data_IF_037446964103
#
_entry.id   IF_037446964103
#
_cell.length_a   1.000
_cell.length_b   1.000
_cell.length_c   1.000
_cell.angle_alpha   90.00
_cell.angle_beta   90.00
_cell.angle_gamma   90.00
#
_symmetry.space_group_name_H-M   'P 1'
#
loop_
_entity.id
_entity.type
_entity.pdbx_description
1 polymer ?
#
# COMPACT_ATOMS: atom_id res chain seq x y z
N UNK A 1 -26.06 42.11 22.72
CA UNK A 1 -25.79 40.88 22.67
C UNK A 1 -25.91 39.86 22.12
N UNK A 2 -25.91 39.89 20.65
CA UNK A 2 -26.71 38.16 20.05
C UNK A 2 -25.46 37.53 19.32
N UNK A 3 -25.31 36.66 19.99
CA UNK A 3 -24.37 34.91 19.82
C UNK A 3 -25.22 34.52 18.49
N UNK A 4 -24.64 35.00 17.23
CA UNK A 4 -25.46 34.38 15.78
C UNK A 4 -24.34 33.22 15.96
N UNK A 5 -25.32 31.96 17.08
CA UNK A 5 -25.24 30.23 16.89
C UNK A 5 -25.06 30.00 15.11
N UNK A 6 -23.75 30.12 14.42
CA UNK A 6 -23.91 29.35 13.29
C UNK A 6 -24.20 27.98 13.57
N UNK A 7 -25.41 27.57 13.07
CA UNK A 7 -25.45 26.11 12.57
C UNK A 7 -24.96 25.71 11.63
N UNK A 8 -23.50 24.83 12.02
CA UNK A 8 -22.46 24.77 11.07
C UNK A 8 -22.97 23.21 9.70
N UNK A 9 -23.79 23.70 8.80
CA UNK A 9 -24.33 23.36 8.20
C UNK A 9 -23.27 21.84 7.46
N UNK A 10 -23.29 20.58 8.11
CA UNK A 10 -22.51 19.47 7.84
C UNK A 10 -22.94 19.17 6.30
N UNK A 11 -21.80 19.45 5.26
CA UNK A 11 -22.41 18.68 4.28
C UNK A 11 -21.60 17.29 4.42
N UNK A 12 -22.64 16.11 3.54
CA UNK A 12 -22.09 15.26 3.90
C UNK A 12 -22.52 14.34 2.42
N UNK A 13 -21.54 13.79 2.18
CA UNK A 13 -20.80 13.33 0.86
C UNK A 13 -20.73 11.63 0.63
N UNK A 14 -21.57 11.61 -0.21
CA UNK A 14 -21.60 9.71 -0.27
C UNK A 14 -21.27 9.75 -1.96
N UNK A 15 -21.27 7.81 -2.05
CA UNK A 15 -20.80 8.09 -3.58
C UNK A 15 -21.68 8.00 -4.41
N UNK A 16 -22.08 8.40 -5.24
CA UNK A 16 -23.25 8.63 -6.64
C UNK A 16 -24.03 6.88 -6.71
N UNK A 17 -22.62 6.00 -6.60
CA UNK A 17 -22.86 4.67 -6.95
C UNK A 17 -22.09 3.63 -6.07
N UNK A 18 -22.56 2.36 -6.00
CA UNK A 18 -22.23 1.10 -5.32
C UNK A 18 -20.86 0.81 -5.79
N UNK A 19 -20.52 1.89 -7.49
CA UNK A 19 -19.58 0.99 -7.87
C UNK A 19 -18.88 2.02 -8.60
N UNK A 20 -18.93 3.28 -7.57
CA UNK A 20 -18.15 4.55 -8.49
C UNK A 20 -16.95 4.19 -8.16
N UNK A 21 -16.02 3.80 -8.91
CA UNK A 21 -14.84 3.21 -8.69
C UNK A 21 -13.74 4.69 -9.09
N UNK A 22 -12.69 4.74 -7.79
CA UNK A 22 -11.64 5.87 -8.30
C UNK A 22 -10.80 5.72 -10.40
N UNK A 23 -11.39 6.96 -10.97
CA UNK A 23 -10.86 7.60 -12.12
C UNK A 23 -9.88 7.84 -11.94
N UNK A 24 -9.04 8.18 -12.96
CA UNK A 24 -8.18 8.83 -13.24
C UNK A 24 -8.67 10.05 -13.52
N UNK A 25 -7.54 11.63 -13.28
CA UNK A 25 -8.23 12.41 -14.01
C UNK A 25 -7.42 12.72 -15.09
N UNK A 26 -8.56 13.11 -16.03
CA UNK A 26 -8.24 13.40 -17.61
C UNK A 26 -7.10 14.42 -17.30
N UNK A 27 -6.40 15.30 -18.71
CA UNK A 27 -5.54 15.82 -18.80
C UNK A 27 -5.85 17.41 -18.74
N UNK A 28 -7.84 17.63 -19.15
CA UNK A 28 -8.18 18.70 -18.79
C UNK A 28 -8.52 19.11 -17.58
N UNK A 29 -8.57 18.14 -16.40
CA UNK A 29 -8.74 18.59 -15.31
C UNK A 29 -7.19 18.05 -14.00
N UNK A 30 -6.58 18.30 -14.86
CA UNK A 30 -5.30 18.07 -13.59
C UNK A 30 -5.07 19.44 -12.66
N UNK A 31 -5.41 20.51 -13.04
CA UNK A 31 -4.83 21.46 -12.67
C UNK A 31 -6.63 21.27 -11.21
N UNK A 32 -7.42 20.95 -11.52
CA UNK A 32 -8.39 21.11 -10.58
C UNK A 32 -8.28 20.19 -8.79
N UNK A 33 -8.83 21.06 -7.83
CA UNK A 33 -8.32 20.75 -6.58
C UNK A 33 -8.68 19.33 -6.64
N UNK A 34 -9.73 18.53 -6.53
CA UNK A 34 -9.87 16.91 -6.57
C UNK A 34 -9.06 16.07 -7.15
N UNK A 35 -7.79 16.75 -8.02
CA UNK A 35 -7.35 15.84 -9.07
C UNK A 35 -5.62 16.30 -8.65
N UNK A 36 -5.06 17.64 -7.95
CA UNK A 36 -4.35 17.83 -7.56
C UNK A 36 -2.90 17.02 -6.71
N UNK A 37 -3.96 16.27 -5.93
CA UNK A 37 -3.50 15.68 -4.81
C UNK A 37 -3.08 14.51 -5.13
N UNK A 38 -4.19 13.17 -6.14
CA UNK A 38 -3.89 12.27 -5.66
C UNK A 38 -3.87 11.37 -7.78
N UNK A 39 -3.96 12.41 -8.38
CA UNK A 39 -4.69 12.49 -9.73
C UNK A 39 -5.89 11.63 -10.38
N UNK A 40 -6.57 10.90 -9.19
CA UNK A 40 -7.35 10.48 -9.16
C UNK A 40 -8.85 11.10 -8.90
N UNK A 41 -10.45 10.54 -9.24
CA UNK A 41 -11.31 11.62 -9.12
C UNK A 41 -12.24 10.35 -8.71
N UNK A 42 -13.38 10.88 -7.99
CA UNK A 42 -14.57 10.06 -8.05
C UNK A 42 -15.42 11.07 -7.79
N UNK A 43 -16.81 10.83 -8.55
CA UNK A 43 -18.43 11.24 -8.62
C UNK A 43 -18.79 11.23 -7.14
N UNK A 44 -19.22 11.95 -6.29
CA UNK A 44 -19.81 12.12 -4.83
C UNK A 44 -21.39 13.00 -5.14
N UNK A 45 -22.01 12.60 -4.15
CA UNK A 45 -23.62 12.98 -4.02
C UNK A 45 -23.61 13.78 -2.63
N UNK A 46 -23.61 14.86 -2.20
CA UNK A 46 -23.04 15.63 -1.47
C UNK A 46 -24.47 16.40 -1.48
N UNK A 47 -24.94 16.02 0.15
CA UNK A 47 -26.33 17.04 0.59
C UNK A 47 -26.02 18.30 1.93
N UNK A 48 -26.66 18.91 2.00
CA UNK A 48 -26.57 19.59 3.43
C UNK A 48 -27.64 19.09 4.13
N UNK A 49 -26.96 18.51 5.26
CA UNK A 49 -27.36 18.07 6.55
C UNK A 49 -27.91 19.16 7.48
N UNK A 50 -29.41 19.08 7.01
CA UNK A 50 -29.95 20.20 7.92
C UNK A 50 -30.99 19.31 9.14
N UNK A 51 -31.60 18.73 8.30
CA UNK A 51 -32.27 17.41 9.34
C UNK A 51 -32.14 15.91 8.89
N UNK A 52 -32.29 15.03 9.59
CA UNK A 52 -32.57 13.57 9.73
C UNK A 52 -33.21 12.94 8.54
N UNK A 53 -33.89 13.62 7.26
CA UNK A 53 -34.07 13.13 6.04
C UNK A 53 -33.17 13.71 5.25
N UNK A 54 -32.36 12.73 4.50
CA UNK A 54 -31.94 13.11 3.08
C UNK A 54 -33.07 13.10 1.99
N UNK A 55 -32.97 14.20 1.54
CA UNK A 55 -34.51 14.60 0.70
C UNK A 55 -33.32 15.33 -0.36
N UNK A 56 -33.94 14.00 -1.46
CA UNK A 56 -33.20 14.43 -2.63
C UNK A 56 -33.21 15.60 -3.70
N UNK A 57 -33.95 16.11 -3.14
CA UNK A 57 -34.52 18.05 -3.71
C UNK A 57 -33.09 18.09 -3.53
N UNK A 58 -31.90 18.47 -2.50
CA UNK A 58 -31.05 19.66 -2.40
C UNK A 58 -29.90 18.70 -2.57
N UNK A 59 -29.92 17.37 -3.32
CA UNK A 59 -28.65 16.64 -3.39
C UNK A 59 -27.85 17.42 -4.24
N UNK A 60 -26.57 17.23 -4.38
CA UNK A 60 -25.64 17.98 -5.75
C UNK A 60 -24.67 17.21 -6.04
N UNK A 61 -24.63 17.24 -7.16
CA UNK A 61 -22.71 15.84 -8.15
C UNK A 61 -22.01 16.58 -7.57
N UNK A 62 -21.11 16.33 -7.22
CA UNK A 62 -19.57 17.03 -7.19
C UNK A 62 -18.40 15.84 -7.39
N UNK A 63 -17.30 16.27 -7.56
CA UNK A 63 -15.68 15.08 -7.72
C UNK A 63 -14.96 15.44 -5.88
N UNK A 64 -14.81 13.89 -5.84
CA UNK A 64 -13.61 14.86 -4.56
C UNK A 64 -12.79 13.53 -4.95
N UNK A 65 -11.29 14.13 -4.52
CA UNK A 65 -9.93 13.07 -4.60
C UNK A 65 -10.57 12.09 -3.98
N UNK A 66 -10.08 11.03 -4.68
CA UNK A 66 -9.70 9.67 -3.95
C UNK A 66 -9.01 8.64 -3.86
N UNK A 67 -8.48 7.34 -3.28
CA UNK A 67 -7.53 6.62 -3.96
C UNK A 67 -7.38 5.51 -4.48
N UNK A 68 -6.85 5.23 -5.93
CA UNK A 68 -6.70 4.35 -6.64
C UNK A 68 -6.75 3.02 -5.99
N UNK A 69 -7.76 2.19 -6.39
CA UNK A 69 -7.75 0.54 -6.45
C UNK A 69 -6.36 0.25 -6.07
N UNK A 70 -6.13 -0.29 -4.78
CA UNK A 70 -5.16 -1.15 -4.76
C UNK A 70 -5.19 -2.07 -6.22
N UNK A 71 -4.28 -2.09 -6.87
CA UNK A 71 -3.91 -2.85 -8.29
C UNK A 71 -3.45 -4.01 -7.62
N UNK A 72 -4.03 -5.12 -7.98
CA UNK A 72 -4.25 -6.26 -7.50
C UNK A 72 -2.45 -7.56 -7.70
N UNK A 73 -1.77 -6.21 -8.58
CA UNK A 73 -0.61 -6.55 -8.90
C UNK A 73 0.41 -7.02 -7.89
N UNK A 74 0.45 -5.31 -7.21
CA UNK A 74 1.15 -4.92 -5.90
C UNK A 74 0.91 -5.85 -4.82
N UNK A 75 -0.35 -6.33 -4.86
CA UNK A 75 -1.31 -7.39 -3.58
C UNK A 75 -0.33 -8.22 -3.52
N UNK A 76 -0.32 -9.26 -4.75
CA UNK A 76 0.06 -10.59 -5.34
C UNK A 76 1.35 -10.40 -5.35
N UNK A 77 2.37 -9.39 -5.92
CA UNK A 77 4.03 -9.43 -5.63
C UNK A 77 3.72 -9.24 -3.85
N UNK A 78 3.44 -8.49 -2.90
CA UNK A 78 3.90 -8.44 -1.67
C UNK A 78 3.80 -10.16 -0.94
N UNK A 79 2.64 -10.79 -1.57
CA UNK A 79 2.49 -11.82 -1.17
C UNK A 79 3.36 -12.94 -1.24
N UNK A 80 3.27 -12.97 -2.68
CA UNK A 80 4.83 -13.89 -3.29
C UNK A 80 5.74 -13.88 -2.44
N UNK A 81 6.61 -12.32 -2.49
CA UNK A 81 7.11 -11.90 -1.80
C UNK A 81 7.48 -12.64 0.10
N UNK A 82 6.29 -12.08 0.64
CA UNK A 82 6.25 -12.51 2.07
C UNK A 82 6.50 -14.45 2.13
N UNK A 83 5.81 -15.27 1.29
CA UNK A 83 5.85 -16.53 1.39
C UNK A 83 7.31 -17.02 0.81
N UNK A 84 7.83 -16.06 -0.31
CA UNK A 84 9.42 -16.77 -0.55
C UNK A 84 10.12 -16.20 0.72
N UNK A 85 10.04 -15.65 1.36
CA UNK A 85 10.53 -15.47 2.96
C UNK A 85 10.53 -15.97 3.84
N UNK A 86 9.22 -16.72 3.90
CA UNK A 86 8.46 -17.65 5.22
C UNK A 86 9.32 -18.87 4.56
N UNK A 87 9.73 -19.18 3.79
CA UNK A 87 9.80 -20.70 2.92
C UNK A 87 11.17 -20.69 2.60
N UNK A 88 12.37 -19.51 2.11
CA UNK A 88 13.76 -19.66 3.00
C UNK A 88 14.03 -19.63 4.39
N UNK A 89 13.04 -18.61 4.97
CA UNK A 89 13.46 -19.08 6.59
C UNK A 89 13.23 -20.23 7.29
N UNK A 90 12.26 -21.01 7.14
CA UNK A 90 11.88 -22.11 7.48
C UNK A 90 12.70 -23.05 7.13
N UNK A 91 13.10 -23.22 5.67
CA UNK A 91 14.30 -23.88 5.42
C UNK A 91 15.55 -23.53 6.18
N UNK A 92 16.06 -22.71 6.01
CA UNK A 92 17.24 -22.01 6.69
C UNK A 92 17.30 -22.62 8.58
N UNK A 93 16.30 -22.85 8.96
CA UNK A 93 16.07 -23.45 10.33
C UNK A 93 15.93 -25.01 10.06
N UNK A 94 15.29 -25.59 9.46
CA UNK A 94 15.50 -26.98 9.39
C UNK A 94 16.79 -27.38 9.05
N UNK A 95 17.78 -26.65 8.20
CA UNK A 95 19.00 -27.32 7.95
C UNK A 95 19.91 -26.59 8.76
N UNK A 96 19.84 -25.53 9.90
CA UNK A 96 20.39 -25.56 11.15
C UNK A 96 19.97 -26.26 12.17
N UNK A 97 19.04 -26.87 12.19
CA UNK A 97 18.90 -28.44 13.04
C UNK A 97 19.02 -29.65 12.70
N UNK A 98 18.83 -29.96 11.26
CA UNK A 98 19.33 -31.31 10.83
C UNK A 98 20.77 -31.42 10.43
N UNK A 99 21.40 -30.78 9.89
CA UNK A 99 22.98 -30.58 9.82
C UNK A 99 23.45 -30.30 11.22
N UNK A 100 24.47 -30.92 11.41
CA UNK A 100 25.45 -30.96 12.72
C UNK A 100 26.48 -30.12 11.51
N UNK A 101 27.23 -28.93 12.84
CA UNK A 101 27.60 -27.76 12.32
C UNK A 101 29.17 -28.76 11.82
N UNK A 102 29.18 -29.27 11.07
CA UNK A 102 30.44 -30.11 10.78
C UNK A 102 31.49 -29.03 9.99
N UNK A 103 32.75 -28.69 11.11
CA UNK A 103 33.69 -28.23 10.57
C UNK A 103 33.96 -26.63 10.20
N UNK A 104 34.48 -26.12 10.86
CA UNK A 104 35.57 -24.37 10.58
C UNK A 104 35.89 -25.44 9.31
N UNK A 105 35.68 -24.32 7.99
CA UNK A 105 36.41 -24.13 6.64
C UNK A 105 37.82 -23.59 7.14
N UNK A 106 38.61 -24.23 8.04
CA UNK A 106 39.91 -24.14 8.66
C UNK A 106 40.80 -24.46 7.21
N UNK A 107 40.26 -23.75 6.00
CA UNK A 107 41.91 -23.78 4.96
C UNK A 107 42.71 -23.48 6.13
N UNK A 108 43.38 -24.99 6.54
CA UNK A 108 45.33 -25.35 6.98
C UNK A 108 45.54 -25.73 5.75
N UNK A 109 45.76 -24.65 5.08
CA UNK A 109 46.94 -24.45 3.42
C UNK A 109 48.09 -25.38 5.02
N UNK A 110 48.49 -25.97 4.37
CA UNK A 110 49.38 -27.07 4.97
C UNK A 110 51.01 -26.52 4.13
N UNK A 111 51.45 -25.85 4.92
CA UNK A 111 52.40 -25.00 4.33
C UNK A 111 53.65 -25.64 4.28
N UNK A 112 53.83 -26.97 5.04
CA UNK A 112 54.47 -27.85 6.16
C UNK A 112 54.92 -29.24 5.11
N UNK A 113 53.95 -29.08 3.84
CA UNK A 113 54.58 -30.41 2.87
C UNK A 113 54.76 -30.02 1.88
N UNK A 114 55.40 -28.61 1.57
CA UNK A 114 55.80 -28.01 0.26
C UNK A 114 57.68 -27.75 0.57
N UNK A 115 57.82 -27.78 1.91
CA UNK A 115 59.44 -27.62 2.35
C UNK A 115 60.21 -28.59 2.30
N UNK A 116 59.75 -29.90 2.20
CA UNK A 116 60.14 -31.23 2.51
C UNK A 116 60.89 -31.99 1.44
N UNK A 117 60.00 -31.19 0.15
CA UNK A 117 59.93 -31.65 -1.14
C UNK A 117 60.92 -30.91 -2.21
N UNK A 118 61.45 -29.40 -1.34
CA UNK A 118 62.84 -28.30 -1.81
C UNK A 118 64.10 -28.82 -1.29
N UNK A 119 64.20 -29.63 -0.28
CA UNK A 119 65.54 -29.95 0.47
C UNK A 119 65.78 -31.35 0.49
N UNK A 120 65.61 -31.84 -0.62
CA UNK A 120 66.41 -32.79 -1.00
C UNK A 120 67.42 -32.60 -1.68
#
# INVERSE_FOLDING_TARGET
>A
MEGEKRVLRKVICEPSSENDECEQCADSDLDEPYCISTGYKREVRCAFSSAMNFSDADAYITFQSCTPPPSDFATFVKFEVLMFLLFSLSLSIVTSIFLPPDGHATMTFSAEEEINRRVG
#
